data_IF_472032519549
#
_entry.id   IF_472032519549
#
_cell.length_a   1.000
_cell.length_b   1.000
_cell.length_c   1.000
_cell.angle_alpha   90.00
_cell.angle_beta   90.00
_cell.angle_gamma   90.00
#
_symmetry.space_group_name_H-M   'P 1'
#
loop_
_entity.id
_entity.type
_entity.pdbx_description
1 polymer ?
#
# COMPACT_ATOMS: atom_id res chain seq x y z
N UNK A 1 -26.00 -12.66 -8.93
CA UNK A 1 -24.91 -11.84 -8.49
C UNK A 1 -24.17 -11.73 -9.86
N UNK A 2 -23.06 -10.95 -9.96
CA UNK A 2 -21.96 -10.84 -11.14
C UNK A 2 -21.13 -11.49 -10.76
N UNK A 3 -20.40 -12.24 -11.20
CA UNK A 3 -19.98 -12.93 -11.43
C UNK A 3 -18.36 -12.71 -11.67
N UNK A 4 -18.39 -11.53 -12.01
CA UNK A 4 -16.97 -11.24 -12.51
C UNK A 4 -16.96 -9.47 -12.27
N UNK A 5 -16.63 -9.31 -10.83
CA UNK A 5 -16.16 -8.22 -10.08
C UNK A 5 -15.42 -7.25 -10.94
N UNK A 6 -14.21 -7.67 -11.98
CA UNK A 6 -13.23 -6.81 -12.56
C UNK A 6 -13.25 -6.66 -13.93
N UNK A 7 -14.45 -6.97 -14.26
CA UNK A 7 -14.68 -6.69 -15.95
C UNK A 7 -15.90 -6.08 -16.13
N UNK A 8 -15.34 -4.72 -16.92
CA UNK A 8 -16.41 -3.85 -17.79
C UNK A 8 -17.47 -4.34 -18.43
N UNK A 9 -17.08 -5.51 -19.35
CA UNK A 9 -17.38 -6.11 -20.51
C UNK A 9 -16.67 -7.15 -20.83
N UNK A 10 -17.51 -8.30 -21.87
CA UNK A 10 -16.57 -9.16 -22.01
C UNK A 10 -17.61 -9.41 -23.54
N UNK A 11 -16.35 -10.04 -24.74
CA UNK A 11 -17.08 -9.97 -25.96
C UNK A 11 -16.45 -11.30 -26.53
N UNK A 12 -17.05 -12.27 -27.46
CA UNK A 12 -16.35 -12.98 -28.39
C UNK A 12 -15.73 -12.57 -29.85
N UNK A 13 -14.97 -12.77 -30.39
CA UNK A 13 -14.48 -12.21 -31.70
C UNK A 13 -14.21 -13.74 -32.43
N UNK A 14 -14.74 -13.74 -33.36
CA UNK A 14 -14.69 -15.24 -34.45
C UNK A 14 -13.76 -14.92 -35.13
N UNK A 15 -12.74 -16.15 -35.23
CA UNK A 15 -11.84 -16.26 -36.56
C UNK A 15 -12.07 -15.89 -37.69
N UNK A 16 -11.97 -15.30 -38.54
CA UNK A 16 -12.35 -15.14 -40.11
C UNK A 16 -11.03 -15.20 -40.95
N UNK A 17 -11.22 -16.29 -41.75
CA UNK A 17 -9.94 -16.12 -43.67
C UNK A 17 -10.35 -14.68 -44.21
N UNK A 18 -9.41 -14.17 -44.68
CA UNK A 18 -9.48 -13.44 -46.10
C UNK A 18 -10.33 -14.42 -47.36
N UNK A 19 -10.47 -15.41 -47.22
CA UNK A 19 -11.44 -16.64 -48.29
C UNK A 19 -12.81 -16.38 -47.72
N UNK A 20 -12.76 -16.55 -46.17
CA UNK A 20 -14.88 -16.61 -45.85
C UNK A 20 -15.05 -14.91 -45.44
N UNK A 21 -14.41 -14.28 -45.76
CA UNK A 21 -14.55 -12.73 -45.06
C UNK A 21 -16.13 -12.50 -46.20
N UNK A 22 -16.35 -12.69 -47.37
CA UNK A 22 -17.39 -12.26 -48.38
C UNK A 22 -19.02 -13.18 -47.90
N UNK A 23 -18.65 -14.00 -47.30
CA UNK A 23 -19.45 -15.22 -46.90
C UNK A 23 -20.33 -14.72 -45.48
N UNK A 24 -19.22 -14.63 -44.75
CA UNK A 24 -19.18 -13.89 -43.33
C UNK A 24 -20.22 -12.96 -43.11
N UNK A 25 -19.57 -12.18 -43.98
CA UNK A 25 -20.38 -10.56 -43.65
C UNK A 25 -21.48 -10.93 -44.49
N UNK A 26 -21.90 -11.51 -45.67
CA UNK A 26 -23.03 -11.37 -45.89
C UNK A 26 -23.85 -12.33 -45.18
N UNK A 27 -23.77 -13.29 -44.10
CA UNK A 27 -24.53 -14.26 -43.35
C UNK A 27 -24.67 -13.18 -41.76
N UNK A 28 -24.19 -12.49 -41.56
CA UNK A 28 -24.29 -11.58 -40.88
C UNK A 28 -24.65 -10.19 -40.74
N UNK A 29 -24.79 -9.86 -42.06
CA UNK A 29 -25.31 -8.38 -42.78
C UNK A 29 -25.17 -7.27 -42.20
N UNK A 30 -23.38 -7.44 -42.13
CA UNK A 30 -22.83 -6.20 -42.01
C UNK A 30 -21.37 -6.66 -42.10
N UNK A 31 -20.57 -5.04 -42.79
CA UNK A 31 -19.24 -5.40 -42.77
C UNK A 31 -17.99 -5.52 -41.86
N UNK A 32 -16.91 -5.76 -41.84
CA UNK A 32 -15.63 -5.81 -40.81
C UNK A 32 -15.08 -4.42 -40.91
N UNK A 33 -15.19 -4.04 -39.55
CA UNK A 33 -14.56 -2.39 -39.73
C UNK A 33 -13.23 -2.79 -38.69
N UNK A 34 -12.72 -1.58 -39.18
CA UNK A 34 -11.10 -1.26 -37.80
C UNK A 34 -11.90 -1.13 -36.52
N UNK A 35 -11.04 -1.22 -35.86
CA UNK A 35 -11.00 0.05 -34.69
C UNK A 35 -11.11 1.72 -34.65
N UNK A 36 -11.01 1.84 -35.55
CA UNK A 36 -11.50 3.45 -36.22
C UNK A 36 -12.90 3.06 -36.74
N UNK A 37 -13.72 2.22 -36.73
CA UNK A 37 -14.92 2.05 -37.53
C UNK A 37 -14.99 2.16 -38.84
N UNK A 38 -13.69 2.17 -39.52
CA UNK A 38 -13.77 2.07 -41.17
C UNK A 38 -13.43 0.89 -41.43
N UNK A 39 -14.31 0.62 -42.98
CA UNK A 39 -14.05 -0.59 -43.67
C UNK A 39 -12.85 -1.47 -43.34
N UNK A 40 -12.30 -2.62 -42.79
CA UNK A 40 -11.38 -3.25 -42.57
C UNK A 40 -10.47 -3.61 -43.95
N UNK A 41 -9.03 -3.34 -44.44
CA UNK A 41 -8.56 -3.32 -45.56
C UNK A 41 -8.68 -4.96 -46.01
N UNK A 42 -7.90 -5.42 -46.90
CA UNK A 42 -7.42 -6.55 -47.21
C UNK A 42 -6.39 -7.33 -46.19
N UNK A 43 -6.35 -8.23 -45.36
CA UNK A 43 -5.91 -8.68 -44.44
C UNK A 43 -6.26 -10.64 -44.38
N UNK A 44 -4.70 -11.11 -44.20
CA UNK A 44 -4.84 -12.77 -44.38
C UNK A 44 -5.97 -12.97 -43.29
N UNK A 45 -6.08 -12.60 -41.88
CA UNK A 45 -7.32 -13.07 -41.03
C UNK A 45 -7.76 -11.97 -40.17
N UNK A 46 -8.92 -11.95 -39.73
CA UNK A 46 -9.96 -11.34 -38.97
C UNK A 46 -10.34 -11.37 -37.88
N UNK A 47 -10.59 -11.19 -36.82
CA UNK A 47 -11.18 -10.80 -35.26
C UNK A 47 -12.18 -10.31 -35.07
N UNK A 48 -13.48 -10.02 -36.00
CA UNK A 48 -14.92 -9.43 -35.68
C UNK A 48 -14.93 -9.87 -34.61
N UNK A 49 -16.00 -8.96 -33.80
CA UNK A 49 -16.69 -9.30 -32.59
C UNK A 49 -17.93 -10.24 -33.29
N UNK A 50 -18.70 -10.97 -32.32
CA UNK A 50 -19.97 -11.17 -32.85
C UNK A 50 -21.19 -11.13 -32.13
N UNK A 51 -20.45 -11.67 -30.77
CA UNK A 51 -21.52 -11.59 -29.70
C UNK A 51 -20.52 -10.78 -28.51
N UNK A 52 -21.29 -9.69 -27.77
CA UNK A 52 -20.61 -8.56 -26.91
C UNK A 52 -21.78 -8.19 -25.96
N UNK A 53 -21.53 -8.33 -24.89
CA UNK A 53 -22.68 -8.09 -23.71
C UNK A 53 -22.67 -6.26 -24.07
N UNK A 54 -23.73 -6.12 -23.76
CA UNK A 54 -24.40 -4.83 -23.58
C UNK A 54 -23.64 -3.62 -23.16
N UNK A 55 -22.77 -4.11 -22.21
CA UNK A 55 -21.94 -2.89 -21.84
C UNK A 55 -20.95 -2.51 -22.70
N UNK A 56 -20.84 -3.27 -23.69
CA UNK A 56 -19.68 -3.76 -24.83
C UNK A 56 -20.57 -3.49 -26.08
N UNK A 57 -21.10 -3.23 -26.67
CA UNK A 57 -22.10 -3.23 -27.48
C UNK A 57 -21.53 -2.84 -29.16
N UNK A 58 -20.80 -1.76 -28.39
CA UNK A 58 -20.10 -0.42 -29.55
C UNK A 58 -18.76 -1.27 -29.89
N UNK A 59 -18.65 -2.30 -29.30
CA UNK A 59 -17.16 -3.11 -30.72
C UNK A 59 -18.04 -4.04 -31.26
N UNK A 60 -18.66 -4.06 -31.47
CA UNK A 60 -19.93 -5.18 -32.49
C UNK A 60 -19.78 -5.23 -33.92
N UNK A 61 -19.39 -6.20 -34.18
CA UNK A 61 -18.32 -6.17 -35.74
C UNK A 61 -16.82 -5.57 -36.10
N UNK A 62 -16.45 -5.30 -34.82
CA UNK A 62 -14.85 -4.26 -35.35
C UNK A 62 -13.95 -5.65 -35.07
N UNK A 63 -13.14 -5.05 -36.06
CA UNK A 63 -11.72 -6.40 -35.64
C UNK A 63 -10.66 -6.09 -35.12
N UNK A 64 -10.92 -6.94 -33.95
CA UNK A 64 -9.84 -6.84 -32.96
C UNK A 64 -8.51 -7.18 -33.47
N UNK A 65 -8.08 -7.73 -34.42
CA UNK A 65 -7.02 -7.81 -34.66
C UNK A 65 -6.22 -6.32 -35.74
N UNK A 66 -7.10 -5.64 -35.68
CA UNK A 66 -6.67 -4.21 -36.29
C UNK A 66 -6.18 -2.87 -35.14
N UNK A 67 -6.22 -3.72 -33.62
CA UNK A 67 -5.80 -2.88 -32.84
C UNK A 67 -4.17 -3.79 -32.53
N UNK A 68 -2.72 -2.85 -32.41
CA UNK A 68 -1.87 -3.67 -32.06
C UNK A 68 -1.56 -4.43 -30.75
N UNK A 69 -2.24 -3.73 -30.04
CA UNK A 69 -2.64 -4.45 -28.11
C UNK A 69 -3.13 -6.08 -28.30
N UNK A 70 -4.49 -5.79 -28.66
CA UNK A 70 -5.29 -6.83 -29.43
C UNK A 70 -4.93 -8.05 -30.17
N UNK A 71 -4.26 -7.39 -31.19
CA UNK A 71 -3.37 -8.41 -31.85
C UNK A 71 -2.32 -9.21 -31.42
N UNK A 72 -1.52 -8.31 -30.61
CA UNK A 72 -0.42 -8.81 -29.94
C UNK A 72 -1.20 -10.28 -28.90
N UNK A 73 -1.93 -9.98 -28.36
CA UNK A 73 -2.65 -10.85 -27.19
C UNK A 73 -3.56 -12.35 -27.76
N UNK A 74 -4.01 -11.59 -29.02
CA UNK A 74 -4.98 -12.39 -29.84
C UNK A 74 -3.71 -13.88 -30.20
N UNK A 75 -2.88 -13.39 -31.02
CA UNK A 75 -1.84 -14.10 -31.31
C UNK A 75 -0.96 -15.34 -30.38
N UNK A 76 -0.76 -14.18 -29.14
CA UNK A 76 -0.09 -14.96 -27.92
C UNK A 76 -1.16 -16.10 -27.60
N UNK A 77 -2.05 -15.71 -27.10
CA UNK A 77 -3.59 -16.57 -26.76
C UNK A 77 -3.58 -17.71 -27.32
N UNK A 78 -3.71 -17.43 -28.68
CA UNK A 78 -4.27 -18.90 -29.27
C UNK A 78 -2.73 -20.02 -29.83
N UNK A 79 -1.69 -19.22 -29.17
CA UNK A 79 -0.43 -19.96 -29.71
C UNK A 79 -0.12 -20.83 -28.20
N UNK A 80 -0.49 -20.06 -27.10
CA UNK A 80 -0.23 -20.74 -25.84
C UNK A 80 -1.25 -21.17 -25.20
N UNK A 81 -2.42 -21.53 -25.43
CA UNK A 81 -3.54 -21.90 -25.39
C UNK A 81 -4.23 -21.76 -23.60
N UNK A 82 -3.16 -20.38 -23.36
CA UNK A 82 -4.09 -19.76 -22.11
C UNK A 82 -4.19 -18.49 -22.07
N UNK A 83 -5.21 -17.92 -21.24
CA UNK A 83 -5.16 -16.46 -20.67
C UNK A 83 -3.88 -15.93 -20.68
N UNK A 84 -4.29 -14.73 -21.48
CA UNK A 84 -3.12 -13.25 -21.36
C UNK A 84 -3.79 -12.32 -21.69
N UNK A 85 -2.67 -11.25 -21.01
CA UNK A 85 -3.34 -10.13 -20.79
C UNK A 85 -2.06 -8.99 -21.94
N UNK A 86 -3.06 -7.99 -22.37
CA UNK A 86 -2.30 -7.17 -22.92
C UNK A 86 -1.21 -6.29 -22.08
N UNK A 87 -0.46 -5.42 -22.19
CA UNK A 87 0.21 -3.82 -21.72
C UNK A 87 -0.80 -3.12 -21.35
N UNK A 88 -1.07 -2.13 -20.20
CA UNK A 88 -1.48 -1.09 -20.23
C UNK A 88 -2.07 -0.17 -21.26
N UNK A 89 -3.09 0.04 -21.62
CA UNK A 89 -3.21 0.73 -22.78
C UNK A 89 -4.83 1.53 -22.82
N UNK A 90 -5.17 2.56 -23.41
CA UNK A 90 -6.34 3.34 -23.32
C UNK A 90 -7.43 2.80 -24.11
N UNK A 91 -8.27 2.18 -23.31
CA UNK A 91 -9.33 1.19 -23.68
C UNK A 91 -10.10 1.79 -24.74
N UNK A 92 -11.19 1.96 -25.47
CA UNK A 92 -12.41 2.90 -26.12
C UNK A 92 -13.41 4.03 -25.12
N UNK A 93 -13.02 3.08 -24.18
CA UNK A 93 -13.57 4.06 -23.03
C UNK A 93 -12.97 5.52 -22.57
N UNK A 94 -11.64 5.21 -23.29
CA UNK A 94 -10.35 6.23 -22.92
C UNK A 94 -9.96 6.02 -21.19
N UNK A 95 -10.48 5.03 -20.58
CA UNK A 95 -9.74 4.36 -19.78
C UNK A 95 -9.03 3.90 -19.68
N UNK A 96 -7.89 3.74 -18.97
CA UNK A 96 -6.65 3.33 -18.53
C UNK A 96 -7.03 1.34 -18.21
N UNK A 97 -6.89 0.78 -19.12
CA UNK A 97 -7.03 -0.93 -19.11
C UNK A 97 -6.00 -2.05 -19.81
N UNK A 98 -6.49 -3.16 -19.16
CA UNK A 98 -5.50 -4.10 -19.70
C UNK A 98 -7.12 -5.00 -20.13
N UNK A 99 -6.55 -5.87 -21.55
CA UNK A 99 -7.39 -6.78 -22.06
C UNK A 99 -7.32 -8.33 -21.78
N UNK A 100 -8.08 -9.25 -21.06
CA UNK A 100 -7.59 -10.43 -20.80
C UNK A 100 -8.02 -11.28 -22.30
N UNK A 101 -7.61 -12.38 -23.10
CA UNK A 101 -8.21 -12.64 -24.40
C UNK A 101 -7.76 -14.64 -24.11
N UNK A 102 -9.00 -15.19 -24.05
CA UNK A 102 -8.96 -16.71 -23.95
C UNK A 102 -9.21 -16.94 -25.38
N UNK A 103 -8.39 -18.25 -26.06
CA UNK A 103 -8.57 -18.77 -27.15
C UNK A 103 -9.61 -19.55 -27.11
N UNK A 104 -10.56 -19.73 -28.22
CA UNK A 104 -11.79 -20.97 -28.26
C UNK A 104 -11.13 -21.46 -29.41
N UNK A 105 -11.27 -22.90 -29.10
CA UNK A 105 -10.89 -23.94 -30.39
C UNK A 105 -12.38 -24.67 -30.62
N UNK A 106 -11.88 -24.97 -31.77
CA UNK A 106 -13.45 -26.07 -32.46
C UNK A 106 -13.57 -27.46 -32.00
N UNK A 107 -12.01 -27.99 -31.72
CA UNK A 107 -11.95 -29.37 -31.32
C UNK A 107 -11.19 -29.42 -29.75
N UNK A 108 -11.55 -30.55 -28.89
CA UNK A 108 -10.58 -30.97 -27.98
C UNK A 108 -9.38 -31.27 -28.48
N UNK A 109 -8.89 -29.91 -28.55
CA UNK A 109 -6.80 -30.15 -28.48
C UNK A 109 -6.55 -30.88 -27.21
N UNK A 110 -5.47 -31.63 -27.42
CA UNK A 110 -4.69 -32.50 -26.49
C UNK A 110 -3.96 -31.18 -25.52
N UNK A 111 -3.62 -31.08 -24.27
CA UNK A 111 -2.77 -30.27 -23.75
C UNK A 111 -1.33 -29.84 -24.13
N UNK A 112 -0.74 -30.64 -24.96
CA UNK A 112 0.64 -31.21 -25.44
C UNK A 112 0.32 -30.70 -26.82
N UNK A 113 -0.81 -30.11 -27.18
CA UNK A 113 -0.70 -29.89 -28.81
C UNK A 113 0.59 -28.82 -29.43
N UNK A 114 1.12 -29.14 -30.51
CA UNK A 114 1.66 -27.72 -31.06
C UNK A 114 1.07 -26.51 -31.35
N UNK A 115 2.12 -25.42 -31.19
CA UNK A 115 1.08 -24.71 -31.38
C UNK A 115 1.27 -24.25 -33.15
N UNK A 116 1.37 -25.00 -33.99
CA UNK A 116 0.90 -25.00 -35.30
C UNK A 116 -0.96 -25.11 -35.50
N UNK A 117 -1.07 -26.76 -34.83
CA UNK A 117 -2.15 -27.49 -34.91
C UNK A 117 -3.22 -26.58 -33.69
N UNK A 118 -2.90 -25.60 -32.58
CA UNK A 118 -3.91 -25.00 -31.42
C UNK A 118 -3.91 -24.06 -32.97
N UNK A 119 -3.25 -23.51 -33.32
CA UNK A 119 -3.57 -21.78 -34.49
C UNK A 119 -4.40 -22.74 -35.48
N UNK A 120 -4.12 -23.95 -36.11
CA UNK A 120 -4.88 -24.60 -37.27
C UNK A 120 -6.32 -24.64 -36.67
N UNK A 121 -6.47 -25.02 -34.93
CA UNK A 121 -7.93 -25.29 -34.90
C UNK A 121 -8.41 -24.05 -33.72
N UNK A 122 -7.89 -23.08 -33.91
CA UNK A 122 -8.79 -22.03 -33.42
C UNK A 122 -10.06 -21.74 -33.84
N UNK A 123 -11.13 -21.41 -33.22
CA UNK A 123 -12.32 -20.77 -33.72
C UNK A 123 -12.53 -19.15 -33.38
N UNK A 124 -11.62 -18.18 -32.60
CA UNK A 124 -12.26 -17.51 -32.27
C UNK A 124 -11.23 -17.16 -30.58
N UNK A 125 -11.59 -15.90 -30.25
CA UNK A 125 -11.58 -15.20 -29.00
C UNK A 125 -12.10 -15.12 -27.89
N UNK A 126 -12.23 -15.07 -26.91
CA UNK A 126 -13.10 -14.52 -25.40
C UNK A 126 -12.51 -13.86 -24.77
N UNK A 127 -13.10 -12.11 -25.27
CA UNK A 127 -11.96 -10.97 -24.50
C UNK A 127 -12.79 -10.56 -23.57
N UNK A 128 -12.47 -10.40 -22.40
CA UNK A 128 -12.50 -9.09 -21.56
C UNK A 128 -11.73 -7.69 -21.00
N UNK A 129 -12.51 -6.54 -21.36
CA UNK A 129 -11.61 -5.90 -20.87
C UNK A 129 -11.96 -5.47 -19.39
N UNK A 130 -10.59 -5.09 -18.49
CA UNK A 130 -10.40 -4.53 -17.35
C UNK A 130 -10.39 -3.12 -17.25
N UNK A 131 -11.03 -2.13 -16.62
CA UNK A 131 -11.28 -1.07 -16.53
C UNK A 131 -10.10 -0.99 -15.34
N UNK A 132 -9.11 -0.66 -15.21
CA UNK A 132 -8.18 -0.72 -14.13
C UNK A 132 -8.82 0.20 -12.96
N UNK A 133 -8.81 1.44 -13.95
CA UNK A 133 -8.83 2.99 -13.20
C UNK A 133 -10.11 2.99 -12.20
N UNK A 134 -11.07 2.38 -12.81
CA UNK A 134 -12.30 2.19 -12.03
C UNK A 134 -12.61 1.14 -10.96
N UNK A 135 -11.75 0.04 -11.39
CA UNK A 135 -11.88 -0.97 -10.37
C UNK A 135 -11.16 -0.84 -9.04
N UNK A 136 -9.75 -0.41 -9.58
CA UNK A 136 -8.89 -0.04 -8.37
C UNK A 136 -9.34 2.03 -7.51
N UNK A 137 -10.27 1.86 -7.59
CA UNK A 137 -10.68 3.39 -7.01
C UNK A 137 -12.21 2.43 -6.34
N UNK A 138 -12.93 1.83 -6.66
CA UNK A 138 -14.05 1.00 -6.10
C UNK A 138 -13.57 0.75 -4.76
N UNK A 139 -12.67 -0.48 -5.43
CA UNK A 139 -11.89 -1.27 -4.05
C UNK A 139 -10.98 -0.14 -2.82
N UNK A 140 -10.09 0.91 -3.49
CA UNK A 140 -10.25 1.70 -2.33
C UNK A 140 -10.54 2.11 -1.79
N UNK A 141 -11.88 2.76 -2.15
CA UNK A 141 -13.00 3.64 -1.55
C UNK A 141 -13.71 2.78 -0.75
N UNK A 142 -13.45 1.34 -0.68
CA UNK A 142 -14.42 0.46 0.16
C UNK A 142 -12.68 0.50 1.50
N UNK A 143 -11.98 0.39 1.29
CA UNK A 143 -10.97 0.00 1.90
C UNK A 143 -10.23 1.40 2.68
N UNK A 144 -10.28 2.54 2.08
CA UNK A 144 -9.12 3.50 2.22
C UNK A 144 -9.60 4.08 3.71
N UNK A 145 -10.89 4.04 3.96
CA UNK A 145 -11.51 4.81 4.95
C UNK A 145 -11.43 6.43 5.03
N UNK A 146 -10.79 6.96 5.96
CA UNK A 146 -10.37 8.27 6.31
C UNK A 146 -8.85 8.39 6.08
N UNK A 147 -8.14 7.30 5.61
CA UNK A 147 -6.53 7.03 5.37
C UNK A 147 -6.14 7.78 3.99
N UNK A 148 -5.37 8.69 3.74
CA UNK A 148 -4.61 9.40 2.22
C UNK A 148 -3.54 8.56 2.05
N UNK A 149 -4.15 6.93 1.79
CA UNK A 149 -3.24 6.42 0.82
C UNK A 149 -3.31 6.64 -0.63
N UNK A 150 -2.11 6.59 -1.23
CA UNK A 150 -1.73 6.61 -2.92
C UNK A 150 -1.10 5.29 -2.98
N UNK A 151 -1.83 4.80 -3.77
CA UNK A 151 -1.65 3.59 -4.52
C UNK A 151 -1.32 3.09 -6.34
N UNK A 152 -0.13 3.24 -6.44
CA UNK A 152 -0.05 3.06 -7.51
C UNK A 152 0.16 1.54 -7.99
N UNK A 153 -0.21 0.90 -9.33
CA UNK A 153 0.31 0.00 -9.95
C UNK A 153 1.08 -0.09 -11.21
N UNK A 154 2.08 -0.59 -11.32
CA UNK A 154 2.71 -0.96 -12.37
C UNK A 154 2.81 -2.17 -13.29
N UNK A 155 3.33 -2.38 -14.44
CA UNK A 155 3.25 -3.50 -15.20
C UNK A 155 5.09 -3.11 -15.19
N UNK A 156 5.71 -4.23 -14.30
CA UNK A 156 6.92 -4.59 -14.42
C UNK A 156 7.43 -5.47 -15.04
N UNK A 157 6.96 -5.81 -16.36
CA UNK A 157 7.16 -6.62 -17.11
C UNK A 157 8.65 -6.25 -17.86
N UNK A 158 8.72 -5.17 -17.98
CA UNK A 158 9.93 -4.37 -18.31
C UNK A 158 10.69 -3.96 -17.15
N UNK A 159 11.79 -4.28 -16.61
CA UNK A 159 12.27 -3.58 -15.28
C UNK A 159 12.68 -2.08 -15.12
N UNK A 160 13.11 -2.06 -16.83
CA UNK A 160 13.94 -0.33 -17.15
C UNK A 160 13.16 0.39 -17.68
N UNK A 161 11.44 0.03 -17.82
CA UNK A 161 10.52 0.66 -18.39
C UNK A 161 9.47 0.63 -17.41
N UNK A 162 8.86 0.48 -16.43
CA UNK A 162 7.73 0.29 -15.81
C UNK A 162 6.83 0.80 -16.25
N UNK A 163 5.46 0.32 -16.53
CA UNK A 163 4.32 0.94 -17.49
C UNK A 163 3.26 1.23 -16.37
N UNK A 164 2.63 2.35 -16.48
CA UNK A 164 1.55 2.72 -15.67
C UNK A 164 0.35 2.11 -15.58
N UNK A 165 -0.15 1.02 -14.81
CA UNK A 165 -1.43 0.72 -14.85
C UNK A 165 -2.47 1.04 -14.64
N UNK A 166 -2.05 2.17 -13.24
CA UNK A 166 -3.28 2.76 -12.24
C UNK A 166 -2.28 3.47 -11.62
N UNK A 167 -3.04 4.94 -11.25
CA UNK A 167 -2.69 6.34 -10.21
C UNK A 167 -1.86 7.05 -11.03
N UNK A 168 -1.94 7.84 -10.19
CA UNK A 168 -1.17 9.13 -10.58
C UNK A 168 0.52 9.15 -10.65
N UNK A 169 1.30 9.77 -11.57
CA UNK A 169 2.47 10.15 -11.64
C UNK A 169 3.01 11.65 -10.62
N UNK A 170 1.99 12.11 -10.16
CA UNK A 170 2.30 12.93 -8.90
C UNK A 170 3.41 12.67 -8.15
N UNK A 171 4.63 13.61 -8.30
CA UNK A 171 5.83 13.34 -7.62
C UNK A 171 5.36 13.81 -5.90
N UNK A 172 4.75 12.99 -5.11
CA UNK A 172 4.35 13.04 -3.77
C UNK A 172 5.77 13.26 -3.39
N UNK A 173 5.99 14.82 -2.71
CA UNK A 173 7.56 15.09 -2.53
C UNK A 173 8.65 14.54 -1.70
N UNK A 174 8.72 14.66 -0.49
CA UNK A 174 9.43 13.84 -0.09
C UNK A 174 9.35 12.48 0.18
N UNK A 175 10.45 11.40 0.22
CA UNK A 175 10.49 10.29 0.15
C UNK A 175 9.90 9.73 0.97
N UNK A 176 8.22 9.15 1.06
CA UNK A 176 7.39 8.57 2.44
C UNK A 176 7.75 7.50 2.10
N UNK A 177 8.02 6.20 3.39
CA UNK A 177 7.74 5.02 3.52
C UNK A 177 6.99 4.33 2.33
N UNK A 178 7.46 3.54 1.67
CA UNK A 178 5.92 2.99 0.21
C UNK A 178 6.84 0.78 0.52
N UNK A 179 5.28 0.81 0.55
CA UNK A 179 5.32 -0.63 0.52
C UNK A 179 4.65 -0.97 -0.86
N UNK A 180 6.18 -2.28 -1.04
CA UNK A 180 5.52 -3.07 -2.43
C UNK A 180 5.09 -4.20 -2.24
N UNK A 181 3.47 -4.30 -2.88
CA UNK A 181 2.95 -5.83 -3.03
C UNK A 181 2.84 -6.62 -4.27
N UNK A 182 3.75 -7.56 -4.69
CA UNK A 182 3.56 -8.32 -5.43
C UNK A 182 2.15 -8.50 -6.10
N UNK A 183 1.61 -8.07 -7.55
CA UNK A 183 0.15 -8.72 -7.64
C UNK A 183 0.89 -9.78 -9.18
N UNK A 184 -0.14 -10.96 -8.86
CA UNK A 184 -0.17 -11.97 -9.75
C UNK A 184 -1.52 -12.04 -10.55
N UNK A 185 -1.44 -11.74 -11.76
CA UNK A 185 -2.96 -11.95 -12.74
C UNK A 185 -3.24 -12.81 -13.61
N UNK A 186 -1.94 -13.83 -13.17
CA UNK A 186 -2.58 -15.41 -13.85
C UNK A 186 -1.90 -15.30 -14.94
N UNK A 187 -1.35 -14.21 -15.81
CA UNK A 187 -0.62 -14.44 -17.42
C UNK A 187 1.24 -14.67 -16.82
N UNK A 188 1.75 -15.67 -17.15
CA UNK A 188 2.91 -16.16 -16.79
C UNK A 188 3.86 -14.96 -17.75
N UNK A 189 3.72 -14.42 -18.46
CA UNK A 189 4.53 -13.38 -19.36
C UNK A 189 4.49 -11.97 -18.57
N UNK A 190 3.40 -11.62 -17.82
CA UNK A 190 3.26 -10.35 -17.18
C UNK A 190 3.67 -10.56 -15.83
N UNK A 191 4.40 -9.24 -15.53
CA UNK A 191 4.68 -8.97 -13.64
C UNK A 191 4.03 -7.89 -13.37
N UNK A 192 3.48 -7.80 -12.64
CA UNK A 192 2.88 -6.74 -11.82
C UNK A 192 3.22 -6.58 -10.45
N UNK A 193 3.46 -5.17 -10.16
CA UNK A 193 4.05 -4.73 -8.41
C UNK A 193 2.27 -3.68 -8.23
N UNK A 194 1.95 -3.54 -7.44
CA UNK A 194 1.70 -2.66 -6.17
C UNK A 194 2.41 -2.01 -5.33
N UNK A 195 1.96 -0.31 -5.57
CA UNK A 195 3.50 0.53 -4.62
C UNK A 195 2.30 1.93 -3.87
N UNK A 196 2.22 1.47 -2.45
CA UNK A 196 1.02 2.07 -1.55
C UNK A 196 2.15 2.97 -0.95
N UNK A 197 1.43 4.16 -0.72
CA UNK A 197 2.01 5.44 0.41
C UNK A 197 1.42 5.89 0.88
N UNK A 198 1.92 6.35 2.08
CA UNK A 198 0.73 7.66 2.80
C UNK A 198 0.96 9.13 2.01
N UNK A 199 -0.06 9.91 1.66
CA UNK A 199 -0.16 10.97 1.16
C UNK A 199 0.63 12.14 1.78
N UNK A 200 0.05 11.89 3.85
CA UNK A 200 1.08 12.75 4.72
C UNK A 200 2.08 11.80 5.86
N UNK A 201 2.62 12.43 6.24
CA UNK A 201 3.56 11.78 7.15
C UNK A 201 2.90 10.97 7.91
N UNK A 202 2.38 9.93 8.65
CA UNK A 202 2.03 9.42 9.56
C UNK A 202 1.60 10.68 11.13
N UNK A 203 0.94 10.56 11.69
CA UNK A 203 0.91 11.58 12.66
C UNK A 203 1.55 10.57 13.96
N UNK A 204 2.82 11.10 14.13
CA UNK A 204 4.03 10.40 14.97
C UNK A 204 2.93 10.56 16.35
N UNK A 205 2.59 9.33 16.87
CA UNK A 205 1.68 9.53 18.09
C UNK A 205 2.33 10.20 19.14
N UNK A 206 2.22 11.63 19.08
CA UNK A 206 2.65 12.10 20.52
C UNK A 206 2.87 11.97 21.66
N UNK A 207 1.41 10.98 22.33
CA UNK A 207 1.00 10.27 23.22
C UNK A 207 2.29 9.67 23.46
N UNK A 208 2.95 8.57 22.31
CA UNK A 208 4.00 7.73 22.78
C UNK A 208 5.57 8.25 22.95
N UNK A 209 5.72 9.23 22.17
CA UNK A 209 6.89 9.92 22.90
C UNK A 209 7.03 11.16 24.42
N UNK A 210 5.73 12.11 24.84
CA UNK A 210 5.48 12.16 26.19
C UNK A 210 4.99 11.98 27.33
N UNK A 211 4.72 10.41 27.07
CA UNK A 211 4.25 9.52 28.41
C UNK A 211 5.79 9.31 29.31
N UNK A 212 6.79 8.73 28.14
CA UNK A 212 8.19 8.23 28.81
C UNK A 212 8.58 9.37 29.23
N UNK A 213 8.60 10.93 29.15
CA UNK A 213 9.14 11.92 29.02
C UNK A 213 8.54 12.80 30.84
N UNK A 214 7.00 12.67 30.94
CA UNK A 214 6.44 12.85 31.89
C UNK A 214 7.00 11.82 33.21
N UNK A 215 6.97 10.66 33.08
CA UNK A 215 7.11 9.52 34.13
C UNK A 215 8.49 9.87 34.79
N UNK A 216 9.76 10.46 33.56
CA UNK A 216 10.67 10.53 33.84
C UNK A 216 11.17 11.69 34.74
N UNK A 217 10.31 12.71 34.66
CA UNK A 217 10.14 14.59 35.23
C UNK A 217 9.85 13.75 36.53
N UNK A 218 8.62 12.86 36.85
CA UNK A 218 8.12 13.12 37.79
C UNK A 218 8.61 11.67 38.98
N UNK A 219 9.83 10.63 38.23
CA UNK A 219 10.54 10.09 38.94
C UNK A 219 12.07 11.05 39.56
N UNK A 220 12.12 12.03 38.91
CA UNK A 220 13.24 12.80 39.08
C UNK A 220 13.08 14.17 40.26
N UNK A 221 11.99 14.37 39.95
CA UNK A 221 10.96 14.98 41.38
C UNK A 221 10.96 14.07 42.63
N UNK A 222 10.31 13.44 42.71
CA UNK A 222 10.58 12.52 44.42
C UNK A 222 12.18 12.32 44.81
N UNK A 223 12.58 11.72 43.75
CA UNK A 223 14.48 11.29 43.88
C UNK A 223 15.21 12.91 44.63
N UNK A 224 14.35 14.15 44.42
CA UNK A 224 14.53 15.56 44.55
C UNK A 224 14.04 15.70 46.04
N UNK A 225 13.09 15.35 46.22
CA UNK A 225 12.06 15.71 47.63
C UNK A 225 13.14 14.35 48.60
N UNK A 226 12.97 13.78 48.07
CA UNK A 226 13.96 12.44 49.22
C UNK A 226 15.20 12.77 49.60
N UNK A 227 15.90 13.19 48.76
CA UNK A 227 17.33 13.72 48.99
C UNK A 227 17.19 15.49 50.00
N UNK A 228 16.57 16.07 49.51
CA UNK A 228 15.98 16.51 49.81
C UNK A 228 15.73 16.82 51.75
N UNK A 229 14.75 16.23 52.03
CA UNK A 229 14.70 15.41 52.94
C UNK A 229 15.68 14.83 53.87
N UNK A 230 16.91 14.05 53.78
CA UNK A 230 17.69 13.72 54.15
C UNK A 230 18.49 14.71 54.53
N UNK A 231 19.14 15.87 53.30
CA UNK A 231 20.09 16.74 54.09
C UNK A 231 19.92 17.58 54.99
N UNK A 232 18.15 17.42 55.10
CA UNK A 232 17.89 18.21 56.24
C UNK A 232 17.63 17.26 57.71
N UNK A 233 17.60 16.10 57.24
CA UNK A 233 17.54 15.24 58.20
C UNK A 233 18.84 15.01 58.95
N UNK A 234 20.08 15.08 58.38
CA UNK A 234 21.41 15.00 58.61
C UNK A 234 21.64 16.57 59.32
N UNK A 235 21.57 17.22 58.84
CA UNK A 235 21.23 18.45 59.18
C UNK A 235 21.22 19.29 60.70
N UNK A 236 19.58 18.61 60.56
CA UNK A 236 19.24 18.55 62.46
C UNK A 236 19.54 17.52 63.57
N UNK A 237 19.92 16.63 62.87
CA UNK A 237 20.87 15.60 63.65
C UNK A 237 22.16 16.23 64.58
N UNK A 238 22.68 16.86 63.45
CA UNK A 238 23.88 17.63 63.95
C UNK A 238 23.33 18.40 64.84
N UNK A 239 23.08 19.50 64.45
CA UNK A 239 22.58 20.48 64.98
C UNK A 239 21.72 20.42 66.43
N UNK A 240 21.33 19.00 66.70
CA UNK A 240 21.26 18.72 67.83
C UNK A 240 22.25 17.81 68.71
N UNK A 241 23.21 17.39 68.27
CA UNK A 241 24.36 16.94 68.68
C UNK A 241 25.30 18.46 69.48
N UNK A 242 25.34 18.88 68.20
CA UNK A 242 26.62 20.44 68.73
C UNK A 242 25.29 21.02 69.89
N UNK A 243 24.09 20.81 70.10
CA UNK A 243 23.53 21.66 71.33
C UNK A 243 23.55 21.01 72.59
N UNK A 244 23.71 19.89 72.47
CA UNK A 244 23.94 18.76 73.38
C UNK A 244 25.32 19.08 73.75
N UNK A 245 26.25 19.14 72.90
CA UNK A 245 27.43 19.64 73.47
C UNK A 245 27.96 20.86 74.48
N UNK A 246 27.31 21.86 73.46
CA UNK A 246 26.87 23.07 74.38
C UNK A 246 26.16 22.77 76.17
N UNK A 247 25.20 22.03 76.01
CA UNK A 247 24.83 22.34 76.94
C UNK A 247 25.27 21.62 78.59
N UNK A 248 25.97 20.38 77.76
CA UNK A 248 27.23 20.11 78.54
C UNK A 248 28.32 21.33 79.39
N UNK A 249 28.52 21.93 78.23
CA UNK A 249 29.29 22.51 78.95
C UNK A 249 29.03 24.14 79.40
N UNK A 250 27.64 23.91 78.95
CA UNK A 250 26.97 25.25 80.18
C UNK A 250 26.47 24.52 81.72
N UNK A 251 26.30 23.41 81.69
CA UNK A 251 26.30 22.70 83.18
C UNK A 251 27.68 22.34 83.90
N UNK A 252 28.60 21.94 83.44
CA UNK A 252 30.23 22.03 83.95
C UNK A 252 30.32 23.79 83.89
N UNK A 253 30.15 24.69 83.62
CA UNK A 253 30.06 26.18 83.84
C UNK A 253 29.43 26.73 85.18
N UNK A 254 27.72 26.25 85.55
CA UNK A 254 27.36 26.13 85.68
C UNK A 254 27.81 25.72 87.65
N UNK A 255 28.32 24.32 87.37
CA UNK A 255 28.64 23.67 88.50
C UNK A 255 30.20 24.18 89.04
N UNK A 256 30.98 24.48 88.54
CA UNK A 256 32.26 25.63 88.45
C UNK A 256 31.44 26.72 89.11
N UNK A 257 30.88 27.63 88.61
CA UNK A 257 30.35 28.78 89.56
C UNK A 257 29.80 29.20 90.59
N UNK A 258 28.99 28.11 90.97
CA UNK A 258 28.76 27.40 92.60
C UNK A 258 29.86 26.42 93.46
N UNK A 259 30.69 25.96 93.14
CA UNK A 259 32.13 25.64 93.67
C UNK A 259 33.00 27.10 93.91
N UNK A 260 32.97 27.87 93.01
CA UNK A 260 33.79 29.48 93.37
C UNK A 260 32.72 29.80 94.27
N UNK A 261 31.59 29.91 94.18
CA UNK A 261 30.93 30.98 95.04
C UNK A 261 30.63 30.49 96.52
N UNK A 262 30.70 28.98 96.10
CA UNK A 262 30.74 28.25 98.01
C UNK A 262 31.90 28.53 98.62
N UNK A 263 33.50 27.87 98.18
CA UNK A 263 35.01 28.64 98.19
C UNK A 263 34.82 30.22 98.62
N UNK A 264 34.52 31.00 98.37
CA UNK A 264 34.09 32.27 98.60
C UNK A 264 33.38 32.51 99.89
N UNK A 265 32.36 31.80 99.94
CA UNK A 265 31.62 31.44 101.41
C UNK A 265 32.64 30.89 102.11
N UNK A 266 33.33 29.99 102.08
CA UNK A 266 34.03 29.50 103.05
C UNK A 266 35.17 30.44 103.51
N UNK A 267 36.16 31.13 102.67
CA UNK A 267 36.86 32.22 103.04
C UNK A 267 36.08 33.48 103.71
N UNK A 268 35.13 33.99 103.70
CA UNK A 268 34.59 34.96 104.17
C UNK A 268 33.85 34.41 105.80
N UNK A 269 33.92 33.27 106.26
CA UNK A 269 34.30 32.54 107.71
C UNK A 269 35.57 32.36 108.35
N UNK A 270 36.87 32.03 107.68
CA UNK A 270 37.76 32.41 108.30
C UNK A 270 38.24 34.12 108.23
N UNK A 271 37.73 34.85 107.45
CA UNK A 271 37.93 36.41 107.81
C UNK A 271 37.52 37.41 109.26
N UNK A 272 36.34 36.16 109.92
CA UNK A 272 35.35 37.02 111.29
C UNK A 272 35.81 36.31 112.42
#
# INVERSE_FOLDING_TARGET
>A
SFERPLLSGVAYAQRVMHADREAFERQQGWIIKTMKHEPSPPQDEYAPVIYSQETVSYIEGLDMMSGEEDRENILRSRATGKAVLTRPFRLMSNHLGVVLTFPVYLVDLPPDAKVEDRVAATAGYLGGAFDVESLVENLLRQLAGNQELVVNVYDVTNHSNPLVMYGSEVPLGAPSPSHTCTLDFGDPFRNHHMICRYRSEPHVPWSAITTPSGVFVILMLIGYIIYAAWNRYDSVKEDCRKMEALKKRAEAADVAKSQVKFCWKLLAVEMF
#
